data_IF_555611587182
#
_entry.id   IF_555611587182
#
_cell.length_a   1.000
_cell.length_b   1.000
_cell.length_c   1.000
_cell.angle_alpha   90.00
_cell.angle_beta   90.00
_cell.angle_gamma   90.00
#
_symmetry.space_group_name_H-M   'P 1'
#
loop_
_entity.id
_entity.type
_entity.pdbx_description
1 polymer ?
#
# COMPACT_ATOMS: atom_id res chain seq x y z
N UNK A 1 16.41 3.25 -32.39
CA UNK A 1 17.08 4.17 -31.42
C UNK A 1 16.13 3.64 -30.53
N UNK A 2 16.39 3.31 -29.15
CA UNK A 2 15.17 2.69 -28.07
C UNK A 2 16.06 3.58 -27.05
N UNK A 3 14.85 4.46 -26.90
CA UNK A 3 14.72 5.56 -25.75
C UNK A 3 15.03 4.65 -24.62
N UNK A 4 15.89 5.07 -23.48
CA UNK A 4 16.09 4.86 -22.55
C UNK A 4 15.24 5.03 -21.04
N UNK A 5 14.09 4.91 -20.95
CA UNK A 5 13.51 5.40 -19.86
C UNK A 5 14.29 5.77 -18.36
N UNK A 6 14.71 6.50 -18.57
CA UNK A 6 15.64 6.95 -17.09
C UNK A 6 14.40 6.52 -16.37
N UNK A 7 13.91 6.25 -15.13
CA UNK A 7 13.40 6.53 -14.12
C UNK A 7 14.05 7.23 -13.07
N UNK A 8 13.76 8.16 -12.57
CA UNK A 8 14.58 9.22 -11.91
C UNK A 8 13.96 8.19 -10.32
N UNK A 9 14.72 7.42 -9.97
CA UNK A 9 14.36 6.67 -8.47
C UNK A 9 14.06 7.74 -7.37
N UNK A 10 13.40 7.89 -7.00
CA UNK A 10 12.69 8.51 -5.61
C UNK A 10 13.79 7.47 -4.86
N UNK A 11 14.43 7.54 -3.52
CA UNK A 11 15.04 7.47 -2.84
C UNK A 11 14.51 6.32 -2.35
N UNK A 12 14.46 4.95 -1.53
CA UNK A 12 14.01 4.40 -0.90
C UNK A 12 13.72 4.94 0.58
N UNK A 13 12.44 5.43 0.43
CA UNK A 13 12.24 5.81 2.23
C UNK A 13 11.69 4.26 2.09
N UNK A 14 13.08 4.34 3.76
CA UNK A 14 12.74 3.38 4.98
C UNK A 14 11.92 3.52 5.74
N UNK A 15 10.50 3.67 5.56
CA UNK A 15 9.45 3.88 6.31
C UNK A 15 9.30 2.91 7.82
N UNK A 16 9.23 3.37 8.84
CA UNK A 16 8.44 2.41 9.49
C UNK A 16 7.57 1.81 9.09
N UNK A 17 6.88 0.64 9.29
CA UNK A 17 5.82 -0.16 8.74
C UNK A 17 4.38 0.71 8.89
N UNK A 18 4.09 1.39 8.12
CA UNK A 18 3.36 2.01 7.59
C UNK A 18 2.37 1.42 7.66
N UNK A 19 1.16 1.49 9.35
CA UNK A 19 0.35 0.90 9.15
C UNK A 19 -0.73 0.93 8.16
N UNK A 20 -1.39 0.12 7.23
CA UNK A 20 -2.44 0.21 6.67
C UNK A 20 -3.61 -0.76 6.98
N UNK A 21 -4.75 0.26 6.98
CA UNK A 21 -5.99 0.32 7.61
C UNK A 21 -6.64 -0.73 6.57
N UNK A 22 -6.70 -2.35 7.11
CA UNK A 22 -7.73 -3.21 5.95
C UNK A 22 -9.01 -3.91 6.61
N UNK A 23 -10.07 -3.15 5.80
CA UNK A 23 -11.66 -3.89 6.15
C UNK A 23 -12.01 -4.65 5.35
N UNK A 24 -11.77 -6.15 5.56
CA UNK A 24 -13.01 -6.94 5.02
C UNK A 24 -13.18 -8.10 6.15
N UNK A 25 -14.47 -8.11 5.98
CA UNK A 25 -14.88 -8.93 6.97
C UNK A 25 -15.93 -8.58 8.39
N UNK A 26 -16.59 -9.77 9.19
CA UNK A 26 -17.51 -9.81 9.92
C UNK A 26 -16.99 -9.37 10.89
N UNK A 27 -18.15 -8.95 12.20
CA UNK A 27 -17.64 -8.16 13.32
C UNK A 27 -17.02 -9.14 14.84
N UNK A 28 -16.17 -9.74 14.25
CA UNK A 28 -15.39 -10.44 15.21
C UNK A 28 -14.25 -10.73 15.17
N UNK A 29 -12.94 -10.69 15.86
CA UNK A 29 -11.46 -11.09 16.19
C UNK A 29 -11.67 -12.52 15.86
N UNK A 30 -12.57 -13.36 15.74
CA UNK A 30 -12.51 -15.04 15.35
C UNK A 30 -12.55 -14.88 13.44
N UNK A 31 -13.43 -13.85 13.28
CA UNK A 31 -13.75 -14.23 12.06
C UNK A 31 -12.95 -12.97 10.69
N UNK A 32 -11.65 -12.57 11.21
CA UNK A 32 -10.41 -12.12 10.67
C UNK A 32 -9.90 -13.65 9.87
N UNK A 33 -10.14 -14.46 10.93
CA UNK A 33 -9.45 -16.01 10.22
C UNK A 33 -10.56 -16.27 9.01
N UNK A 34 -9.86 -16.26 8.03
CA UNK A 34 -9.86 -17.11 6.64
C UNK A 34 -11.59 -17.13 5.68
N UNK A 35 -12.59 -17.31 6.60
CA UNK A 35 -13.88 -17.69 5.95
C UNK A 35 -15.07 -16.53 5.78
N UNK A 36 -14.64 -14.97 5.41
CA UNK A 36 -15.64 -14.05 5.22
C UNK A 36 -15.45 -12.85 4.38
N UNK A 37 -14.08 -13.21 4.05
CA UNK A 37 -13.61 -11.49 2.86
C UNK A 37 -14.54 -11.79 1.83
N UNK A 38 -15.74 -10.54 2.21
CA UNK A 38 -16.61 -10.50 1.12
C UNK A 38 -16.19 -9.37 0.33
N UNK A 39 -17.00 -8.74 -0.12
CA UNK A 39 -16.34 -7.62 -0.90
C UNK A 39 -15.43 -6.78 -1.16
N UNK A 40 -14.43 -6.35 -2.04
CA UNK A 40 -13.68 -5.38 -0.40
C UNK A 40 -13.06 -4.63 -1.85
N UNK A 41 -13.05 -3.14 -1.88
CA UNK A 41 -12.90 -2.08 -2.57
C UNK A 41 -10.99 -2.14 -2.94
N UNK A 42 -10.66 -2.27 -4.09
CA UNK A 42 -8.89 -2.35 -4.21
C UNK A 42 -9.07 -1.40 -5.39
N UNK A 43 -7.77 -0.73 -5.20
CA UNK A 43 -7.09 -0.13 -6.47
C UNK A 43 -7.27 -0.56 -7.75
N UNK A 44 -7.34 0.16 -9.04
CA UNK A 44 -7.20 -0.80 -10.12
C UNK A 44 -5.87 -1.43 -10.29
N UNK A 45 -5.61 -2.11 -9.80
CA UNK A 45 -4.43 -2.70 -10.17
C UNK A 45 -4.29 -4.52 -10.04
N UNK A 46 -4.26 -5.01 -11.07
CA UNK A 46 -4.13 -6.80 -11.31
C UNK A 46 -3.64 -7.32 -10.27
N UNK A 47 -2.27 -7.23 -9.44
CA UNK A 47 -1.62 -7.74 -8.60
C UNK A 47 -2.20 -7.41 -6.98
N UNK A 48 -2.81 -6.27 -6.60
CA UNK A 48 -3.45 -6.26 -5.32
C UNK A 48 -4.81 -7.43 -5.96
N UNK A 49 -5.56 -7.40 -6.90
CA UNK A 49 -7.12 -7.86 -7.17
C UNK A 49 -6.60 -9.02 -6.47
N UNK A 50 -5.33 -9.83 -7.57
CA UNK A 50 -4.77 -11.49 -7.51
C UNK A 50 -4.24 -11.49 -5.96
N UNK A 51 -3.95 -10.70 -4.79
CA UNK A 51 -3.71 -11.23 -3.56
C UNK A 51 -4.43 -11.01 -3.12
N UNK A 52 -5.40 -10.29 -3.16
CA UNK A 52 -7.03 -10.22 -2.28
C UNK A 52 -8.15 -11.32 -2.79
N UNK A 53 -7.64 -11.76 -3.68
CA UNK A 53 -8.52 -12.99 -4.40
C UNK A 53 -7.72 -14.29 -3.79
N UNK A 54 -6.57 -14.29 -3.18
CA UNK A 54 -5.84 -15.44 -2.43
C UNK A 54 -6.16 -15.23 -1.45
N UNK A 55 -6.24 -14.37 -0.53
CA UNK A 55 -7.15 -13.82 1.07
C UNK A 55 -8.85 -14.52 0.99
N UNK A 56 -9.11 -14.26 -0.15
CA UNK A 56 -10.15 -15.16 0.08
C UNK A 56 -11.51 -14.43 -0.20
N UNK A 57 -11.04 -12.92 -0.65
CA UNK A 57 -12.08 -11.81 -0.69
C UNK A 57 -12.51 -11.68 -2.37
N UNK A 58 -13.43 -11.17 -2.40
CA UNK A 58 -13.99 -10.74 -4.03
C UNK A 58 -13.82 -9.28 -4.39
N UNK A 59 -12.53 -9.00 -4.10
CA UNK A 59 -12.28 -7.42 -4.78
C UNK A 59 -13.33 -6.97 -6.34
N UNK A 60 -13.26 -5.84 -5.85
CA UNK A 60 -14.37 -4.78 -6.75
C UNK A 60 -13.04 -3.24 -6.81
N UNK A 61 -13.34 -2.69 -8.24
CA UNK A 61 -12.76 -1.36 -8.32
C UNK A 61 -14.08 -0.60 -8.22
N UNK A 62 -13.69 0.72 -7.25
CA UNK A 62 -14.81 1.35 -6.88
C UNK A 62 -13.79 3.12 -6.99
N UNK A 63 -14.69 4.02 -7.85
CA UNK A 63 -13.71 5.48 -7.84
C UNK A 63 -13.67 5.37 -6.64
N UNK A 64 -12.03 6.07 -5.80
CA UNK A 64 -12.30 7.16 -4.82
C UNK A 64 -13.21 7.99 -4.35
N UNK A 65 -13.65 8.75 -5.32
CA UNK A 65 -14.77 9.77 -4.75
C UNK A 65 -16.01 9.29 -4.04
N UNK A 66 -16.27 7.91 -4.67
CA UNK A 66 -17.85 7.16 -4.37
C UNK A 66 -17.07 6.26 -3.46
N UNK A 67 -16.10 5.92 -3.12
CA UNK A 67 -15.82 5.43 -2.22
C UNK A 67 -16.42 5.37 -0.57
N UNK A 68 -16.61 6.54 -0.30
CA UNK A 68 -17.72 6.43 1.27
C UNK A 68 -18.63 5.95 0.98
N UNK A 69 -19.88 6.52 -0.25
CA UNK A 69 -20.89 6.13 -0.36
C UNK A 69 -20.80 4.95 -0.57
N UNK A 70 -20.29 4.22 -1.25
CA UNK A 70 -20.55 2.66 -1.68
C UNK A 70 -20.22 2.05 -0.51
N UNK A 71 -18.66 2.36 0.67
CA UNK A 71 -19.04 1.50 2.09
C UNK A 71 -20.27 1.76 2.56
N UNK A 72 -21.14 2.92 2.83
CA UNK A 72 -22.47 3.59 3.84
C UNK A 72 -23.37 2.36 3.45
N UNK A 73 -23.37 2.34 2.03
CA UNK A 73 -24.78 1.66 1.37
C UNK A 73 -23.94 -0.03 0.96
N UNK A 74 -23.15 -0.78 1.72
CA UNK A 74 -22.45 -1.80 1.95
C UNK A 74 -22.19 -2.77 0.54
N UNK A 75 -22.01 -1.82 -0.88
CA UNK A 75 -21.86 -1.92 -2.32
C UNK A 75 -20.21 -2.84 -1.90
N UNK A 76 -19.26 -2.17 -1.06
CA UNK A 76 -18.51 -2.80 -0.71
C UNK A 76 -18.45 -3.29 0.85
N UNK A 77 -17.76 -4.07 1.23
CA UNK A 77 -17.77 -4.27 2.67
C UNK A 77 -16.58 -3.62 3.33
N UNK A 78 -15.57 -3.59 2.21
CA UNK A 78 -14.29 -3.05 3.29
C UNK A 78 -13.22 -2.22 2.11
N UNK A 79 -12.16 -1.68 2.48
CA UNK A 79 -11.43 -0.99 1.58
C UNK A 79 -10.04 -1.29 2.13
N UNK A 80 -9.39 -0.50 1.50
CA UNK A 80 -7.66 -0.72 1.34
C UNK A 80 -7.13 0.30 1.30
N UNK A 81 -6.52 1.24 2.61
CA UNK A 81 -6.18 2.81 2.04
C UNK A 81 -5.27 2.67 3.73
N UNK A 82 -4.17 3.48 2.77
CA UNK A 82 -3.33 4.46 4.08
C UNK A 82 -3.99 5.54 5.53
N UNK A 83 -4.02 5.12 6.29
CA UNK A 83 -4.57 5.93 7.71
C UNK A 83 -4.70 7.07 7.21
N UNK A 84 -4.06 8.17 6.35
CA UNK A 84 -4.17 9.18 6.05
C UNK A 84 -5.21 9.54 5.33
N UNK A 85 -5.66 8.87 4.45
CA UNK A 85 -6.69 8.47 3.29
C UNK A 85 -8.11 8.06 4.17
N UNK A 86 -8.16 7.57 5.23
CA UNK A 86 -9.39 6.82 6.11
C UNK A 86 -9.47 8.18 6.95
N UNK A 87 -8.89 8.81 7.10
CA UNK A 87 -9.40 9.75 8.05
C UNK A 87 -9.74 10.77 6.94
N UNK A 88 -9.31 11.30 6.29
CA UNK A 88 -9.39 12.89 4.91
C UNK A 88 -10.70 11.99 4.50
N UNK A 89 -11.05 11.06 4.02
CA UNK A 89 -12.22 10.33 3.49
C UNK A 89 -13.67 10.19 4.19
N UNK A 90 -13.46 10.10 5.31
CA UNK A 90 -14.39 9.65 6.68
C UNK A 90 -14.50 8.51 6.55
N UNK A 91 -13.69 7.73 6.12
CA UNK A 91 -13.88 6.20 5.92
C UNK A 91 -13.80 5.55 7.25
N UNK A 92 -13.54 5.52 8.58
CA UNK A 92 -13.79 5.53 9.67
C UNK A 92 -15.13 5.67 10.24
N UNK A 93 -16.10 6.24 9.58
CA UNK A 93 -17.38 6.58 10.38
C UNK A 93 -18.44 5.71 9.80
N UNK A 94 -18.05 4.70 8.79
CA UNK A 94 -18.93 4.28 8.15
C UNK A 94 -18.22 2.76 8.13
N UNK A 95 -17.29 2.26 9.06
CA UNK A 95 -16.56 1.20 9.29
C UNK A 95 -16.62 0.98 10.63
N UNK A 96 -16.66 -0.35 11.64
CA UNK A 96 -16.73 -0.63 12.71
C UNK A 96 -15.23 -1.24 12.92
N UNK A 97 -14.25 -1.65 11.89
CA UNK A 97 -12.74 -1.83 12.45
C UNK A 97 -11.73 -1.27 11.52
N UNK A 98 -10.53 -1.29 12.03
CA UNK A 98 -9.35 -0.86 11.30
C UNK A 98 -8.48 -2.01 11.59
N UNK A 99 -7.73 -2.75 10.73
CA UNK A 99 -7.26 -3.59 10.90
C UNK A 99 -5.66 -3.29 10.25
N UNK A 100 -4.92 -3.64 10.98
CA UNK A 100 -3.32 -3.05 10.52
C UNK A 100 -2.64 -4.63 10.18
N UNK A 101 -2.46 -5.09 8.95
CA UNK A 101 -1.87 -6.26 8.79
C UNK A 101 -0.48 -5.72 8.12
N UNK A 102 0.20 -4.89 8.31
CA UNK A 102 1.50 -4.25 7.63
C UNK A 102 1.87 -5.37 6.31
N UNK A 103 1.35 -5.21 5.70
CA UNK A 103 1.45 -5.92 4.11
C UNK A 103 1.80 -5.61 3.36
N UNK A 104 1.71 -4.11 3.34
CA UNK A 104 2.15 -3.25 2.01
C UNK A 104 2.87 -2.00 1.90
N UNK A 105 4.00 -1.26 1.49
CA UNK A 105 4.40 0.03 1.88
C UNK A 105 3.45 0.86 1.04
N UNK A 106 3.20 1.90 1.11
CA UNK A 106 2.89 2.74 -0.10
C UNK A 106 4.14 3.56 -0.43
N UNK A 107 4.13 3.42 -1.35
CA UNK A 107 5.24 3.81 -2.52
C UNK A 107 4.79 4.93 -3.56
N UNK A 108 4.99 6.11 -3.38
CA UNK A 108 4.82 7.19 -4.48
C UNK A 108 6.27 7.79 -5.05
N UNK A 109 6.49 7.55 -6.37
CA UNK A 109 7.28 7.97 -7.50
C UNK A 109 6.87 9.03 -8.11
N UNK A 110 7.84 10.30 -8.20
CA UNK A 110 8.37 10.54 -9.60
C UNK A 110 8.77 10.68 -10.47
N UNK A 111 7.68 10.68 -11.38
CA UNK A 111 7.81 9.95 -13.02
C UNK A 111 8.00 11.47 -13.80
N UNK A 112 8.82 11.52 -14.84
CA UNK A 112 9.04 12.72 -15.91
C UNK A 112 9.22 12.06 -16.76
N UNK A 113 8.97 12.88 -18.46
CA UNK A 113 9.27 12.26 -20.02
C UNK A 113 11.03 12.61 -19.89
N UNK A 114 11.85 11.78 -20.67
CA UNK A 114 13.14 11.05 -20.71
C UNK A 114 13.57 12.62 -21.78
N UNK A 115 12.48 12.98 -22.90
CA UNK A 115 12.85 13.78 -23.69
C UNK A 115 12.34 15.71 -23.04
N UNK A 116 11.67 15.60 -22.11
CA UNK A 116 11.48 16.62 -21.36
C UNK A 116 13.16 17.06 -20.54
N UNK A 117 13.63 15.87 -19.48
CA UNK A 117 14.37 15.82 -18.86
C UNK A 117 15.44 15.76 -19.54
N UNK A 118 16.01 15.43 -20.61
CA UNK A 118 17.28 15.97 -21.31
C UNK A 118 17.23 17.01 -21.70
N UNK A 119 16.36 17.86 -21.91
CA UNK A 119 16.38 19.22 -22.66
C UNK A 119 16.24 20.03 -21.40
N UNK A 120 16.33 19.66 -20.31
CA UNK A 120 16.97 20.80 -19.24
C UNK A 120 18.36 21.07 -19.51
N UNK A 121 18.47 22.80 -19.20
CA UNK A 121 19.84 22.82 -19.16
C UNK A 121 20.71 22.30 -17.67
N UNK A 122 22.18 22.28 -17.04
CA UNK A 122 22.33 21.57 -16.10
C UNK A 122 21.94 22.62 -14.90
N UNK A 123 21.81 23.51 -14.80
CA UNK A 123 21.25 24.38 -13.96
C UNK A 123 19.86 24.56 -13.55
N UNK A 124 19.15 23.79 -14.80
CA UNK A 124 17.41 23.40 -13.73
C UNK A 124 17.49 21.77 -13.79
N UNK A 125 18.63 20.82 -14.48
CA UNK A 125 18.51 19.77 -13.96
C UNK A 125 19.32 19.82 -12.55
N UNK A 126 19.77 20.28 -11.98
CA UNK A 126 20.62 20.23 -10.64
C UNK A 126 19.61 21.08 -9.77
N UNK A 127 18.98 21.87 -9.97
CA UNK A 127 17.70 21.99 -9.54
C UNK A 127 16.56 21.44 -9.04
N UNK A 128 16.05 20.86 -9.97
CA UNK A 128 14.92 19.46 -10.19
C UNK A 128 15.56 18.08 -9.32
N UNK A 129 16.47 18.16 -9.22
CA UNK A 129 17.40 16.59 -8.34
C UNK A 129 17.43 17.22 -7.42
N UNK A 130 17.71 18.12 -7.13
CA UNK A 130 17.78 18.73 -5.26
C UNK A 130 16.02 19.07 -4.85
N UNK A 131 15.62 19.38 -5.82
CA UNK A 131 14.11 19.44 -5.30
C UNK A 131 13.61 18.34 -4.81
N UNK A 132 13.94 17.57 -5.53
CA UNK A 132 12.99 16.21 -5.59
C UNK A 132 14.08 15.56 -4.44
N UNK A 133 15.15 15.38 -4.36
CA UNK A 133 15.81 15.05 -2.37
C UNK A 133 15.70 15.67 -1.66
N UNK A 134 15.23 16.91 -1.18
CA UNK A 134 14.34 17.88 -0.28
C UNK A 134 13.16 16.67 -0.19
N UNK A 135 12.35 17.26 -1.17
CA UNK A 135 11.10 16.72 -1.22
C UNK A 135 10.67 15.25 -0.52
N UNK A 136 11.85 13.69 -0.83
CA UNK A 136 12.04 12.95 -0.39
C UNK A 136 11.63 12.79 1.04
N UNK A 137 12.64 13.51 1.32
CA UNK A 137 13.17 13.60 3.06
C UNK A 137 12.71 14.12 3.87
N UNK A 138 11.90 15.23 3.55
CA UNK A 138 10.64 16.15 3.97
C UNK A 138 9.26 15.09 3.98
N UNK A 139 8.88 14.36 2.75
CA UNK A 139 7.49 13.23 2.33
C UNK A 139 7.69 12.66 3.88
N UNK A 140 9.05 11.56 3.82
CA UNK A 140 9.29 10.83 5.08
C UNK A 140 9.14 11.72 6.24
N UNK A 141 9.65 12.51 6.77
CA UNK A 141 8.86 12.99 7.80
C UNK A 141 7.53 13.79 8.42
N UNK A 142 6.90 14.22 7.69
CA UNK A 142 5.64 14.85 7.08
C UNK A 142 4.51 13.44 7.05
N UNK A 143 5.10 12.76 6.57
CA UNK A 143 4.27 11.32 6.18
C UNK A 143 4.11 10.16 7.74
N UNK A 144 5.16 10.17 8.25
CA UNK A 144 5.51 9.06 9.67
C UNK A 144 4.68 10.44 11.18
N UNK A 145 4.58 11.80 10.93
CA UNK A 145 4.15 12.52 11.84
C UNK A 145 2.18 11.87 11.48
N UNK A 146 2.36 12.66 10.07
CA UNK A 146 0.48 12.63 9.04
C UNK A 146 0.15 11.52 10.22
N UNK A 147 0.86 10.18 9.81
CA UNK A 147 -0.47 8.81 9.96
C UNK A 147 -0.24 8.68 11.30
N UNK A 148 0.68 9.05 12.41
CA UNK A 148 0.52 9.29 14.27
C UNK A 148 -0.77 10.04 14.02
N UNK A 149 -0.57 11.16 13.33
CA UNK A 149 -1.61 12.12 14.22
C UNK A 149 -3.44 11.80 13.88
N UNK A 150 -3.26 11.45 12.00
CA UNK A 150 -4.24 10.96 11.56
C UNK A 150 -4.98 9.93 12.64
N UNK A 151 -4.46 8.92 13.03
CA UNK A 151 -4.69 7.71 13.65
C UNK A 151 -5.17 8.27 15.07
N UNK A 152 -4.77 8.94 15.48
CA UNK A 152 -5.08 9.34 16.69
C UNK A 152 -6.15 10.13 16.65
N UNK A 153 -6.67 10.99 15.72
CA UNK A 153 -8.02 11.32 14.88
C UNK A 153 -9.15 10.62 14.90
N UNK A 154 -8.71 9.90 14.37
CA UNK A 154 -9.34 8.74 14.36
C UNK A 154 -10.05 7.85 15.41
N UNK A 155 -9.19 7.90 16.30
CA UNK A 155 -9.58 7.29 17.77
C UNK A 155 -10.27 8.22 18.43
N UNK A 156 -10.10 8.94 18.39
CA UNK A 156 -10.62 10.16 18.91
C UNK A 156 -12.36 10.88 18.72
N UNK A 157 -11.89 10.27 17.52
CA UNK A 157 -13.53 10.62 16.56
C UNK A 157 -14.82 9.72 16.58
N UNK A 158 -13.87 8.49 16.84
CA UNK A 158 -14.70 6.91 16.73
C UNK A 158 -14.54 5.85 17.74
N UNK A 159 -15.79 5.29 17.38
CA UNK A 159 -15.74 4.16 18.29
C UNK A 159 -15.07 2.45 17.41
N UNK A 160 -14.37 2.99 16.52
CA UNK A 160 -13.50 2.15 15.51
C UNK A 160 -12.95 0.89 15.99
N UNK A 161 -13.34 -0.01 15.79
CA UNK A 161 -11.88 -1.22 16.24
C UNK A 161 -10.97 -1.46 15.82
N UNK A 162 -9.67 -1.04 16.57
CA UNK A 162 -8.33 -1.12 15.81
C UNK A 162 -7.77 -2.46 16.33
N UNK A 163 -7.32 -3.12 15.35
CA UNK A 163 -6.58 -4.58 15.35
C UNK A 163 -5.43 -4.38 14.91
N UNK A 164 -4.33 -5.08 15.36
CA UNK A 164 -3.26 -5.15 15.04
C UNK A 164 -2.77 -6.79 15.26
N UNK A 165 -2.51 -7.18 13.70
CA UNK A 165 -2.43 -8.50 13.51
C UNK A 165 -1.35 -8.62 13.76
N UNK A 166 -1.24 -9.95 14.80
CA UNK A 166 -0.03 -10.43 15.37
C UNK A 166 1.27 -11.48 13.99
N UNK A 167 2.29 -11.72 14.55
CA UNK A 167 3.27 -12.41 13.65
C UNK A 167 2.60 -13.68 12.91
N UNK A 168 2.05 -14.57 13.92
CA UNK A 168 1.21 -16.09 13.35
C UNK A 168 0.28 -15.71 12.41
N UNK A 169 -0.57 -14.22 12.24
CA UNK A 169 -1.82 -13.79 11.32
C UNK A 169 -0.77 -13.50 10.14
N UNK A 170 -0.44 -12.47 10.39
CA UNK A 170 0.89 -11.74 9.08
C UNK A 170 0.87 -12.68 8.41
N UNK A 171 1.77 -14.05 8.70
CA UNK A 171 2.47 -15.03 7.91
C UNK A 171 1.62 -15.97 7.27
N UNK A 172 0.26 -16.18 8.10
CA UNK A 172 -0.59 -16.65 7.45
C UNK A 172 -1.24 -16.32 5.99
N UNK A 173 -1.13 -14.91 6.30
CA UNK A 173 -1.45 -14.04 4.81
C UNK A 173 -0.63 -13.91 3.72
N UNK A 174 0.75 -14.11 4.65
CA UNK A 174 1.97 -14.16 3.45
C UNK A 174 2.23 -14.95 2.48
N UNK A 175 1.81 -16.30 3.30
CA UNK A 175 1.81 -17.66 2.97
C UNK A 175 0.38 -17.05 1.66
N UNK A 176 -0.59 -17.06 1.88
CA UNK A 176 -1.59 -16.99 1.02
C UNK A 176 -1.28 -15.92 -0.36
N UNK A 177 -0.33 -15.17 -0.16
CA UNK A 177 -0.06 -15.00 -1.14
C UNK A 177 0.87 -14.50 -2.15
N UNK A 178 2.10 -15.86 -1.40
CA UNK A 178 3.42 -16.34 -2.13
C UNK A 178 2.89 -16.93 -4.00
N UNK A 179 1.51 -17.52 -4.49
CA UNK A 179 1.59 -17.52 -5.26
C UNK A 179 1.25 -16.11 -6.13
N UNK A 180 1.27 -15.24 -6.26
CA UNK A 180 0.74 -13.91 -6.81
C UNK A 180 1.65 -13.68 -7.24
N UNK A 181 3.26 -13.85 -6.46
CA UNK A 181 4.64 -13.75 -7.22
C UNK A 181 4.80 -14.43 -8.43
N UNK A 182 4.08 -15.43 -8.23
CA UNK A 182 3.96 -15.92 -9.98
C UNK A 182 3.72 -14.82 -11.67
N UNK A 183 2.19 -14.57 -10.84
CA UNK A 183 1.18 -13.86 -11.19
C UNK A 183 2.00 -12.53 -11.99
N UNK A 184 3.32 -11.65 -10.66
CA UNK A 184 3.81 -10.52 -11.47
C UNK A 184 5.31 -10.70 -12.60
N UNK A 185 5.33 -12.03 -12.42
CA UNK A 185 6.46 -12.71 -13.34
C UNK A 185 5.84 -12.72 -14.55
N UNK A 186 4.77 -13.23 -14.40
CA UNK A 186 4.16 -13.82 -15.80
C UNK A 186 3.70 -12.43 -16.97
N UNK A 187 3.37 -11.60 -15.61
CA UNK A 187 2.81 -9.75 -16.39
C UNK A 187 4.56 -9.80 -16.71
N UNK A 188 5.38 -9.60 -16.69
CA UNK A 188 6.60 -8.44 -16.48
C UNK A 188 7.80 -9.13 -17.16
N UNK A 189 7.52 -10.70 -17.23
CA UNK A 189 8.46 -11.92 -17.84
C UNK A 189 9.80 -11.44 -17.25
N UNK A 190 11.03 -12.12 -17.96
CA UNK A 190 12.51 -12.10 -17.22
C UNK A 190 13.02 -10.97 -16.05
N UNK A 191 11.98 -9.41 -16.66
CA UNK A 191 13.03 -8.55 -15.62
C UNK A 191 12.38 -8.45 -14.80
N UNK A 192 11.37 -8.88 -14.81
CA UNK A 192 10.03 -9.11 -13.58
C UNK A 192 10.81 -9.62 -12.47
N UNK A 193 10.89 -11.38 -13.13
CA UNK A 193 11.89 -11.94 -11.82
C UNK A 193 13.22 -11.61 -11.42
N UNK A 194 13.83 -11.31 -12.15
CA UNK A 194 15.19 -10.69 -11.63
C UNK A 194 14.64 -9.58 -10.37
N UNK A 195 13.89 -8.54 -10.68
CA UNK A 195 13.51 -7.38 -9.80
C UNK A 195 12.91 -8.05 -8.21
N UNK A 196 11.89 -9.63 -8.72
CA UNK A 196 11.51 -9.86 -7.54
C UNK A 196 12.80 -10.56 -7.03
N UNK A 197 13.75 -11.18 -7.34
CA UNK A 197 14.77 -12.59 -7.02
C UNK A 197 15.47 -10.99 -6.16
N UNK A 198 15.89 -10.13 -6.49
CA UNK A 198 16.74 -8.91 -5.47
C UNK A 198 15.98 -8.33 -4.63
N UNK A 199 14.24 -8.04 -4.58
CA UNK A 199 13.31 -7.57 -3.02
C UNK A 199 13.49 -8.80 -2.10
N UNK A 200 13.35 -10.12 -3.33
CA UNK A 200 13.09 -11.21 -1.51
C UNK A 200 14.28 -11.55 -1.54
N UNK A 201 16.12 -11.34 -1.92
CA UNK A 201 17.43 -11.39 -0.94
C UNK A 201 17.15 -10.35 0.11
N UNK A 202 16.59 -9.11 -0.72
CA UNK A 202 17.01 -7.65 1.03
C UNK A 202 16.11 -8.66 1.87
N UNK A 203 14.58 -8.97 1.47
CA UNK A 203 13.65 -9.24 2.40
C UNK A 203 14.13 -9.61 3.30
N UNK A 204 14.88 -11.40 2.91
CA UNK A 204 15.21 -12.45 3.88
C UNK A 204 16.93 -11.68 4.69
N UNK A 205 17.38 -11.18 3.92
CA UNK A 205 18.53 -10.30 4.65
C UNK A 205 18.58 -9.05 5.88
N UNK A 206 16.97 -9.12 5.73
CA UNK A 206 16.34 -7.89 6.26
C UNK A 206 15.61 -8.57 7.65
N UNK A 207 15.18 -9.74 7.55
CA UNK A 207 14.57 -10.10 8.68
C UNK A 207 15.89 -10.90 9.45
N UNK A 208 17.01 -11.59 9.08
CA UNK A 208 18.13 -12.02 9.85
C UNK A 208 18.63 -11.02 11.27
N UNK A 209 18.27 -9.88 10.70
CA UNK A 209 18.79 -8.61 11.77
C UNK A 209 17.65 -8.10 12.59
N UNK A 210 16.70 -8.52 12.60
CA UNK A 210 15.64 -8.29 13.64
C UNK A 210 15.33 -9.37 14.56
N UNK A 211 16.35 -9.98 15.17
CA UNK A 211 16.57 -10.32 15.92
C UNK A 211 17.89 -9.94 16.92
#
# INVERSE_FOLDING_TARGET
MRGRNRSVSAAWCRWPPCPKGIRCGPRTRKSARRKTWKTCSVMDNSLLRATYEAYGASPITIAYGELYSALQQGQAEGNIQPVFAHENMGFYEVQDYMIFADQSQFIANFIGNEEWYDGLSDEQREMLESTLDEMVQKGHDIQSQFNSERLETIKENSDINIIHLDESEREAFRELAKPVRQTYVDMVGERGQKALDIVLKHVEQSGDKAE
#
